data_IF_336151793775
#
_entry.id   IF_336151793775
#
_cell.length_a   1.000
_cell.length_b   1.000
_cell.length_c   1.000
_cell.angle_alpha   90.00
_cell.angle_beta   90.00
_cell.angle_gamma   90.00
#
_symmetry.space_group_name_H-M   'P 1'
#
loop_
_entity.id
_entity.type
_entity.pdbx_description
1 polymer ?
#
# COMPACT_ATOMS: atom_id res chain seq x y z
N UNK A 1 13.04 25.13 9.85
CA UNK A 1 13.62 24.00 10.87
C UNK A 1 13.88 23.00 10.40
N UNK A 2 14.86 22.25 9.93
CA UNK A 2 14.66 20.75 10.03
C UNK A 2 14.73 19.55 10.76
N UNK A 3 14.61 20.11 12.31
CA UNK A 3 15.16 18.81 13.06
C UNK A 3 13.76 19.96 14.26
N UNK A 4 12.81 19.34 15.29
CA UNK A 4 12.09 19.95 16.15
C UNK A 4 11.91 18.49 16.98
N UNK A 5 11.42 18.64 18.19
CA UNK A 5 10.79 17.72 19.68
C UNK A 5 9.07 18.12 19.59
N UNK A 6 8.62 17.75 19.89
CA UNK A 6 7.13 17.55 20.07
C UNK A 6 6.97 17.48 21.62
N UNK A 7 6.15 17.18 22.51
CA UNK A 7 5.87 16.66 23.64
C UNK A 7 4.70 16.11 24.03
N UNK A 8 4.77 14.62 23.56
CA UNK A 8 3.75 13.84 23.45
C UNK A 8 3.40 12.80 24.47
N UNK A 9 2.19 12.80 25.51
CA UNK A 9 1.80 11.83 26.80
C UNK A 9 2.83 11.24 27.33
N UNK A 10 3.40 12.29 27.48
CA UNK A 10 4.73 12.02 28.67
C UNK A 10 6.22 11.52 27.97
N UNK A 11 5.96 11.34 26.89
CA UNK A 11 7.13 10.81 25.83
C UNK A 11 7.77 12.10 24.71
N UNK A 12 8.66 12.57 24.10
CA UNK A 12 8.91 13.33 23.12
C UNK A 12 8.78 12.27 21.67
N UNK A 13 8.27 13.08 20.72
CA UNK A 13 8.37 12.63 19.08
C UNK A 13 9.59 13.93 18.70
N UNK A 14 9.99 13.22 18.10
CA UNK A 14 11.19 13.77 17.24
C UNK A 14 10.88 13.84 15.92
N UNK A 15 10.86 14.86 15.10
CA UNK A 15 10.53 15.46 13.49
C UNK A 15 11.36 15.85 12.75
N UNK A 16 11.98 14.74 11.61
CA UNK A 16 12.71 14.96 10.84
C UNK A 16 11.99 16.07 9.45
N UNK A 17 12.40 17.10 8.80
CA UNK A 17 11.09 17.48 8.12
C UNK A 17 12.67 18.31 6.64
N UNK A 18 13.79 17.38 6.63
CA UNK A 18 14.71 17.72 5.47
C UNK A 18 14.39 16.27 4.98
N UNK A 19 14.71 16.28 3.41
CA UNK A 19 15.29 14.60 2.92
C UNK A 19 16.55 14.06 3.43
N UNK A 20 17.71 14.76 3.46
CA UNK A 20 19.01 14.33 4.74
C UNK A 20 18.93 13.87 5.65
N UNK A 21 18.02 14.58 6.66
CA UNK A 21 17.88 14.02 8.01
C UNK A 21 16.79 12.52 7.78
N UNK A 22 15.82 12.47 6.52
CA UNK A 22 15.13 11.06 6.36
C UNK A 22 16.49 10.32 5.82
N UNK A 23 16.95 10.41 4.95
CA UNK A 23 18.03 9.24 4.75
C UNK A 23 19.00 9.22 5.74
N UNK A 24 19.47 9.83 6.77
CA UNK A 24 20.15 9.69 7.73
C UNK A 24 19.55 8.80 9.20
N UNK A 25 18.29 8.81 8.77
CA UNK A 25 17.12 8.06 9.45
C UNK A 25 17.20 6.51 9.32
N UNK A 26 16.71 6.50 7.89
CA UNK A 26 16.42 5.52 6.81
C UNK A 26 18.13 4.23 6.83
N UNK A 27 19.24 4.76 6.60
CA UNK A 27 20.42 4.10 7.04
C UNK A 27 20.65 3.63 8.86
N UNK A 28 20.31 4.10 9.60
CA UNK A 28 20.46 3.83 11.23
C UNK A 28 19.78 2.61 11.24
N UNK A 29 20.68 1.69 11.57
CA UNK A 29 20.27 0.90 12.65
C UNK A 29 19.69 0.73 14.32
N UNK A 30 20.25 1.49 14.65
CA UNK A 30 19.64 2.23 15.92
C UNK A 30 18.28 2.44 15.92
N UNK A 31 17.56 2.81 14.53
CA UNK A 31 15.94 3.37 14.70
C UNK A 31 15.66 2.17 13.56
N UNK A 32 14.20 1.90 14.83
CA UNK A 32 13.30 0.24 14.06
C UNK A 32 11.77 0.72 14.07
N UNK A 33 11.13 0.31 12.69
CA UNK A 33 10.14 -0.05 12.40
C UNK A 33 9.27 -1.07 13.10
N UNK A 34 9.84 -1.95 13.67
CA UNK A 34 9.52 -3.40 14.60
C UNK A 34 8.37 -3.06 15.22
N UNK A 35 8.88 -2.39 16.56
CA UNK A 35 8.14 -1.64 17.82
C UNK A 35 6.56 -1.38 17.36
N UNK A 36 6.40 -0.65 16.41
CA UNK A 36 5.53 -0.23 15.69
C UNK A 36 4.38 -0.95 15.10
N UNK A 37 5.09 -1.91 14.06
CA UNK A 37 4.51 -2.91 13.43
C UNK A 37 3.90 -3.81 14.63
N UNK A 38 4.26 -4.20 15.92
CA UNK A 38 4.12 -5.11 16.70
C UNK A 38 2.95 -4.31 17.21
N UNK A 39 2.94 -3.15 17.34
CA UNK A 39 1.94 -2.26 18.10
C UNK A 39 0.55 -2.26 17.05
N UNK A 40 0.28 -2.48 15.78
CA UNK A 40 -0.40 -2.02 14.91
C UNK A 40 -0.75 -3.68 14.97
N UNK A 41 -0.05 -4.86 15.02
CA UNK A 41 -0.74 -6.10 15.00
C UNK A 41 -1.65 -6.57 16.19
N UNK A 42 -0.69 -5.44 17.40
CA UNK A 42 -1.53 -6.13 18.67
C UNK A 42 -2.99 -5.59 18.44
N UNK A 43 -2.99 -3.87 18.19
CA UNK A 43 -4.55 -3.46 18.47
C UNK A 43 -5.15 -3.40 16.71
N UNK A 44 -4.87 -2.82 15.98
CA UNK A 44 -5.24 -2.67 14.70
C UNK A 44 -5.88 -3.87 14.31
N UNK A 45 -4.78 -5.02 13.98
CA UNK A 45 -5.45 -6.32 13.75
C UNK A 45 -5.98 -7.18 15.40
N UNK A 46 -5.67 -6.63 16.17
CA UNK A 46 -6.37 -7.17 17.58
C UNK A 46 -6.08 -8.73 17.70
N UNK A 47 -4.62 -9.15 17.40
CA UNK A 47 -3.75 -10.17 18.08
C UNK A 47 -3.25 -10.00 19.19
N UNK A 48 -3.57 -11.33 19.83
CA UNK A 48 -3.54 -11.64 21.27
C UNK A 48 -2.79 -12.90 21.51
N UNK A 49 -1.97 -13.42 23.22
CA UNK A 49 -1.83 -14.64 23.44
C UNK A 49 -0.83 -15.34 22.13
N UNK A 50 -0.92 -16.12 22.09
CA UNK A 50 -0.13 -17.10 21.11
C UNK A 50 0.23 -16.95 19.89
N UNK A 51 -0.77 -16.06 19.50
CA UNK A 51 -1.11 -15.18 17.88
C UNK A 51 0.43 -13.83 18.04
N UNK A 52 -0.08 -12.98 18.95
CA UNK A 52 1.13 -12.65 19.18
C UNK A 52 2.76 -13.11 19.85
N UNK A 53 3.10 -14.28 20.63
CA UNK A 53 3.80 -15.03 20.65
C UNK A 53 4.77 -15.55 19.57
N UNK A 54 3.77 -15.74 18.42
CA UNK A 54 4.40 -16.36 17.28
C UNK A 54 4.62 -15.14 16.21
N UNK A 55 3.95 -14.14 16.62
CA UNK A 55 4.32 -13.00 15.66
C UNK A 55 5.39 -12.18 16.11
N UNK A 56 6.08 -12.36 17.38
CA UNK A 56 7.13 -11.94 17.96
C UNK A 56 8.44 -12.97 17.76
N UNK A 57 8.13 -14.23 17.70
CA UNK A 57 9.33 -15.28 17.32
C UNK A 57 10.28 -14.54 15.96
N UNK A 58 11.23 -14.61 16.15
CA UNK A 58 12.61 -14.04 15.41
C UNK A 58 12.14 -14.89 14.27
N UNK A 59 12.13 -16.57 14.15
CA UNK A 59 12.21 -17.46 13.05
C UNK A 59 11.20 -17.19 12.62
N UNK A 60 9.74 -17.26 13.20
CA UNK A 60 8.48 -16.77 12.25
C UNK A 60 8.40 -15.45 11.51
N UNK A 61 8.95 -14.72 12.07
CA UNK A 61 9.57 -13.38 11.57
C UNK A 61 9.87 -13.00 10.49
N UNK A 62 11.27 -14.06 10.26
CA UNK A 62 12.19 -14.17 9.84
C UNK A 62 11.89 -15.03 8.17
N UNK A 63 10.70 -16.10 8.36
CA UNK A 63 10.26 -17.23 7.12
C UNK A 63 8.85 -15.85 7.15
N UNK A 64 8.39 -15.64 7.22
CA UNK A 64 7.41 -14.36 6.81
C UNK A 64 7.44 -13.57 5.80
N UNK A 65 8.69 -12.42 6.39
CA UNK A 65 9.44 -11.69 6.00
C UNK A 65 10.33 -12.49 4.90
N UNK A 66 10.68 -13.77 4.50
CA UNK A 66 11.54 -14.12 3.21
C UNK A 66 10.35 -14.44 2.61
N UNK A 67 9.23 -14.91 3.01
CA UNK A 67 7.94 -15.13 1.88
C UNK A 67 7.77 -13.75 1.13
N UNK A 68 7.41 -13.02 1.61
CA UNK A 68 6.92 -11.82 1.47
C UNK A 68 8.15 -10.49 0.50
N UNK A 69 9.49 -10.69 0.83
CA UNK A 69 10.02 -10.06 -0.19
C UNK A 69 10.72 -10.96 -1.54
N UNK A 70 10.62 -12.49 -1.22
CA UNK A 70 10.68 -13.19 -2.65
C UNK A 70 8.96 -12.91 -3.87
N UNK A 71 8.33 -13.01 -2.63
CA UNK A 71 6.31 -12.41 -3.30
C UNK A 71 6.29 -11.45 -4.12
N UNK A 72 6.71 -10.21 -3.45
CA UNK A 72 6.66 -9.28 -3.86
C UNK A 72 8.04 -8.69 -5.05
N UNK A 73 8.72 -9.20 -5.20
CA UNK A 73 9.83 -9.10 -6.00
C UNK A 73 9.80 -10.04 -7.65
N UNK A 74 10.28 -9.75 -8.15
CA UNK A 74 10.95 -10.36 -9.64
C UNK A 74 9.43 -11.20 -10.42
N UNK A 75 9.34 -12.21 -10.64
CA UNK A 75 8.78 -12.81 -11.87
C UNK A 75 7.46 -13.36 -10.89
N UNK A 76 7.37 -13.16 -9.21
CA UNK A 76 6.05 -13.50 -8.36
C UNK A 76 5.29 -12.25 -8.73
N UNK A 77 6.05 -10.90 -8.39
CA UNK A 77 5.11 -10.04 -8.30
C UNK A 77 4.89 -9.41 -10.30
N UNK A 78 5.29 -10.00 -10.83
CA UNK A 78 4.88 -10.19 -12.27
C UNK A 78 3.68 -11.05 -12.55
N UNK A 79 3.59 -11.71 -12.12
CA UNK A 79 2.37 -12.88 -11.97
C UNK A 79 1.00 -12.43 -11.53
N UNK A 80 1.42 -11.97 -10.24
CA UNK A 80 0.66 -11.05 -9.52
C UNK A 80 -0.03 -9.79 -9.91
N UNK A 81 0.79 -9.01 -10.26
CA UNK A 81 0.28 -8.12 -11.50
C UNK A 81 -0.54 -8.54 -12.48
N UNK A 82 0.03 -9.59 -13.45
CA UNK A 82 -0.89 -10.00 -14.46
C UNK A 82 -2.15 -10.29 -14.03
N UNK A 83 -2.13 -10.96 -12.99
CA UNK A 83 -3.87 -11.52 -12.23
C UNK A 83 -4.60 -10.41 -11.78
N UNK A 84 -4.21 -9.65 -10.90
CA UNK A 84 -4.80 -8.20 -10.89
C UNK A 84 -5.21 -7.76 -12.38
N UNK A 85 -4.32 -6.97 -12.98
CA UNK A 85 -5.27 -6.77 -14.26
C UNK A 85 -6.43 -7.37 -15.35
N UNK A 86 -5.61 -8.68 -15.40
CA UNK A 86 -6.46 -9.47 -16.21
C UNK A 86 -8.09 -9.57 -15.29
N UNK A 87 -8.14 -9.46 -14.07
CA UNK A 87 -9.56 -9.92 -13.24
C UNK A 87 -9.98 -8.23 -13.54
N UNK A 88 -9.26 -7.47 -13.61
CA UNK A 88 -10.01 -5.68 -13.25
C UNK A 88 -10.84 -5.69 -15.13
N UNK A 89 -9.38 -6.31 -15.78
CA UNK A 89 -10.05 -6.40 -17.36
C UNK A 89 -11.44 -6.97 -17.42
N UNK A 90 -11.78 -8.38 -17.22
CA UNK A 90 -12.94 -8.91 -17.20
C UNK A 90 -14.00 -8.67 -16.19
N UNK A 91 -13.58 -7.71 -14.96
CA UNK A 91 -14.90 -6.71 -14.34
C UNK A 91 -15.14 -5.50 -15.55
N UNK A 92 -14.35 -4.48 -16.04
CA UNK A 92 -14.43 -4.02 -16.68
C UNK A 92 -15.32 -4.46 -18.38
N UNK A 93 -14.97 -5.34 -18.72
CA UNK A 93 -15.86 -6.38 -20.11
C UNK A 93 -17.32 -6.70 -19.44
N UNK A 94 -17.66 -6.82 -18.30
CA UNK A 94 -18.94 -6.94 -17.96
C UNK A 94 -19.73 -5.87 -17.97
N UNK A 95 -19.29 -4.72 -17.70
CA UNK A 95 -20.12 -3.15 -17.87
C UNK A 95 -20.11 -2.47 -19.38
N UNK A 96 -21.82 -3.25 -19.24
CA UNK A 96 -22.59 -2.57 -20.34
C UNK A 96 -22.08 -0.99 -20.96
N UNK A 97 -21.44 -0.92 -22.38
CA UNK A 97 -21.37 0.53 -22.50
C UNK A 97 -22.39 1.24 -22.49
N UNK A 98 -22.53 3.11 -22.10
CA UNK A 98 -23.70 3.78 -21.58
C UNK A 98 -24.43 3.50 -20.95
N UNK A 99 -24.29 2.19 -20.36
CA UNK A 99 -25.23 2.08 -18.99
C UNK A 99 -24.55 2.38 -17.30
N UNK A 100 -23.61 2.35 -16.93
CA UNK A 100 -22.91 2.57 -15.88
C UNK A 100 -22.61 4.16 -15.76
N UNK A 101 -23.72 4.67 -14.47
CA UNK A 101 -23.48 5.67 -13.88
C UNK A 101 -23.40 5.49 -12.45
N UNK A 102 -22.09 6.00 -12.22
CA UNK A 102 -21.85 5.09 -10.52
C UNK A 102 -22.42 6.47 -9.99
N UNK A 103 -23.16 6.23 -8.87
CA UNK A 103 -23.49 7.36 -7.84
C UNK A 103 -22.54 8.14 -7.21
N UNK A 104 -21.17 7.61 -7.34
CA UNK A 104 -19.86 7.88 -6.13
C UNK A 104 -18.96 7.11 -6.89
N UNK A 105 -18.19 8.58 -7.64
CA UNK A 105 -17.08 7.67 -8.18
C UNK A 105 -15.87 7.46 -7.42
N UNK A 106 -15.44 7.63 -6.63
CA UNK A 106 -14.86 7.22 -5.53
C UNK A 106 -14.92 5.84 -5.07
N UNK A 107 -16.04 5.33 -4.17
CA UNK A 107 -16.66 4.36 -3.71
C UNK A 107 -16.47 3.06 -4.95
N UNK A 108 -17.26 3.58 -6.16
CA UNK A 108 -17.03 2.74 -7.61
C UNK A 108 -15.57 2.18 -8.03
N UNK A 109 -14.21 3.14 -7.96
CA UNK A 109 -13.27 2.96 -8.34
C UNK A 109 -12.79 1.92 -7.22
N UNK A 110 -13.24 2.49 -5.93
CA UNK A 110 -12.61 1.77 -4.76
C UNK A 110 -12.74 0.48 -4.45
N UNK A 111 -13.98 0.30 -4.68
CA UNK A 111 -14.54 -1.33 -4.63
C UNK A 111 -14.25 -2.02 -6.48
N UNK A 112 -14.08 -1.69 -7.07
CA UNK A 112 -13.76 -2.17 -8.40
C UNK A 112 -12.28 -2.73 -8.51
N UNK A 113 -11.57 -1.79 -8.03
CA UNK A 113 -10.15 -2.11 -8.14
C UNK A 113 -9.46 -3.12 -6.76
N UNK A 114 -10.29 -2.57 -5.74
CA UNK A 114 -10.03 -3.45 -4.65
C UNK A 114 -10.30 -4.91 -4.87
N UNK A 115 -11.83 -5.29 -5.23
CA UNK A 115 -12.08 -6.53 -4.97
C UNK A 115 -11.27 -7.67 -6.65
N UNK A 116 -11.01 -6.83 -7.67
CA UNK A 116 -9.42 -7.04 -8.63
C UNK A 116 -8.35 -7.68 -7.87
N UNK A 117 -7.91 -6.44 -7.36
CA UNK A 117 -6.12 -7.25 -6.79
C UNK A 117 -6.71 -8.43 -5.71
N UNK A 118 -7.61 -7.44 -4.81
CA UNK A 118 -7.43 -9.21 -3.87
C UNK A 118 -7.67 -10.63 -4.74
N UNK A 119 -9.18 -10.17 -5.36
CA UNK A 119 -8.91 -11.43 -6.08
C UNK A 119 -7.68 -12.19 -7.11
N UNK A 120 -6.95 -11.31 -7.34
CA UNK A 120 -5.22 -11.39 -7.86
C UNK A 120 -4.45 -12.06 -6.62
N UNK A 121 -4.89 -11.73 -5.59
CA UNK A 121 -4.05 -12.27 -4.51
C UNK A 121 -4.78 -13.84 -3.55
N UNK A 122 -5.85 -13.79 -3.77
CA UNK A 122 -6.55 -14.68 -3.15
C UNK A 122 -7.92 -15.88 -3.89
N UNK A 123 -7.69 -15.41 -5.22
CA UNK A 123 -8.02 -16.04 -6.20
C UNK A 123 -10.17 -16.14 -5.95
N UNK A 124 -10.62 -16.98 -7.56
CA UNK A 124 -12.36 -16.78 -7.04
C UNK A 124 -12.67 -17.08 -6.11
N UNK A 125 -12.08 -17.84 -4.92
CA UNK A 125 -13.18 -18.21 -3.73
C UNK A 125 -12.80 -16.76 -2.72
N UNK A 126 -11.94 -15.95 -2.79
CA UNK A 126 -11.78 -14.72 -2.45
C UNK A 126 -12.83 -14.25 -1.27
N UNK A 127 -12.75 -14.49 0.14
CA UNK A 127 -13.85 -13.68 0.78
C UNK A 127 -14.44 -11.95 0.04
N UNK A 128 -13.49 -11.00 -0.40
CA UNK A 128 -13.36 -10.15 -1.05
C UNK A 128 -14.62 -10.35 -2.20
N UNK A 129 -15.00 -11.29 -2.55
CA UNK A 129 -16.12 -11.70 -3.84
C UNK A 129 -17.15 -10.87 -3.11
N UNK A 130 -17.53 -11.64 -1.92
CA UNK A 130 -18.75 -10.86 -1.18
C UNK A 130 -19.06 -9.38 -1.09
N UNK A 131 -19.59 -8.51 -1.18
CA UNK A 131 -19.99 -7.29 -1.45
C UNK A 131 -20.23 -6.85 0.50
N UNK A 132 -20.85 -7.67 1.44
CA UNK A 132 -20.96 -6.84 2.53
C UNK A 132 -19.63 -7.46 3.18
N UNK A 133 -19.33 -8.40 2.80
CA UNK A 133 -17.31 -8.69 3.05
C UNK A 133 -16.77 -7.45 2.96
N UNK A 134 -16.46 -7.09 2.04
CA UNK A 134 -16.03 -5.80 1.16
C UNK A 134 -16.01 -4.36 2.05
N UNK A 135 -17.61 -4.49 2.17
CA UNK A 135 -18.26 -3.29 2.57
C UNK A 135 -18.08 -3.44 4.26
N UNK A 136 -17.78 -4.55 4.84
CA UNK A 136 -17.05 -4.15 6.19
C UNK A 136 -15.55 -4.20 6.48
N UNK A 137 -14.73 -4.09 5.52
CA UNK A 137 -13.54 -3.81 5.30
C UNK A 137 -13.29 -2.50 4.82
N UNK A 138 -14.17 -1.58 4.44
CA UNK A 138 -13.75 -0.42 4.29
C UNK A 138 -14.25 0.83 4.91
N UNK A 139 -15.59 -0.12 6.26
CA UNK A 139 -15.87 0.54 7.13
C UNK A 139 -14.44 0.60 8.30
N UNK A 140 -14.20 -0.75 8.59
CA UNK A 140 -12.47 -1.35 9.42
C UNK A 140 -11.77 -0.57 9.28
N UNK A 141 -11.38 -0.44 7.60
CA UNK A 141 -9.85 0.76 7.14
C UNK A 141 -10.62 1.78 7.29
N UNK A 142 -11.72 2.63 6.91
CA UNK A 142 -11.46 3.86 7.56
C UNK A 142 -11.72 4.62 8.51
N UNK A 143 -12.31 3.60 9.86
CA UNK A 143 -12.28 3.77 11.24
C UNK A 143 -11.20 3.11 11.97
N UNK A 144 -10.00 2.84 11.11
CA UNK A 144 -9.26 1.41 11.95
C UNK A 144 -8.35 2.41 13.15
N UNK A 145 -7.87 3.84 12.85
CA UNK A 145 -7.32 4.44 13.54
C UNK A 145 -7.63 4.12 15.13
N UNK A 146 -9.19 4.58 15.07
CA UNK A 146 -9.93 4.32 16.14
C UNK A 146 -9.55 3.25 17.04
N UNK A 147 -9.15 2.36 17.02
CA UNK A 147 -8.62 0.98 17.49
C UNK A 147 -7.02 1.00 18.10
N UNK A 148 -6.23 2.14 17.44
CA UNK A 148 -5.08 2.11 17.83
C UNK A 148 -4.50 1.99 19.20
N UNK A 149 -5.42 2.88 20.12
CA UNK A 149 -5.66 3.28 21.75
C UNK A 149 -5.65 1.70 22.39
N UNK A 150 -6.23 0.36 21.81
CA UNK A 150 -6.39 -0.59 22.37
C UNK A 150 -6.93 -0.95 23.68
N UNK A 151 -7.48 0.47 23.74
CA UNK A 151 -8.53 0.17 25.06
C UNK A 151 -9.84 0.07 24.93
N UNK A 152 -10.65 -0.95 25.47
CA UNK A 152 -11.94 -1.10 25.25
C UNK A 152 -12.56 -0.96 23.33
N UNK A 153 -11.69 -1.07 22.74
CA UNK A 153 -12.10 -1.59 21.35
C UNK A 153 -13.74 -1.01 20.77
N UNK A 154 -14.68 -2.74 21.14
CA UNK A 154 -15.83 -2.72 21.16
C UNK A 154 -16.81 -1.61 21.48
N UNK A 155 -16.01 -0.55 22.48
CA UNK A 155 -16.69 0.40 22.65
C UNK A 155 -16.15 1.85 22.06
N UNK A 156 -15.28 2.18 22.29
CA UNK A 156 -14.58 3.34 21.54
C UNK A 156 -14.46 3.22 20.22
N UNK A 157 -14.35 2.32 19.32
CA UNK A 157 -14.57 2.19 18.06
C UNK A 157 -15.30 0.66 17.59
N UNK A 158 -16.47 0.86 18.00
CA UNK A 158 -17.47 -0.34 18.13
C UNK A 158 -17.58 -0.71 16.35
N UNK A 159 -17.60 0.42 15.59
CA UNK A 159 -18.29 0.03 14.41
C UNK A 159 -16.62 -0.41 13.45
N UNK A 160 -15.67 0.02 13.69
CA UNK A 160 -14.54 -0.72 13.12
C UNK A 160 -14.39 -2.44 13.79
N UNK A 161 -14.56 -2.15 15.31
CA UNK A 161 -14.33 -3.69 15.75
C UNK A 161 -15.31 -4.46 15.28
N UNK A 162 -16.53 -4.29 15.15
CA UNK A 162 -17.76 -5.33 14.59
C UNK A 162 -17.17 -5.23 13.16
N UNK A 163 -16.78 -4.58 12.00
CA UNK A 163 -16.52 -4.98 10.79
C UNK A 163 -15.14 -5.44 10.81
N UNK A 164 -14.23 -5.12 11.39
CA UNK A 164 -12.90 -6.31 11.81
C UNK A 164 -13.41 -7.79 12.01
N UNK A 165 -14.50 -7.92 12.58
CA UNK A 165 -14.85 -9.15 13.18
C UNK A 165 -15.20 -10.07 12.30
N UNK A 166 -16.28 -9.21 11.40
CA UNK A 166 -17.12 -10.00 10.41
C UNK A 166 -16.23 -10.19 8.89
N UNK A 167 -15.16 -9.31 9.05
CA UNK A 167 -13.94 -9.82 7.58
C UNK A 167 -13.33 -11.25 8.43
N UNK A 168 -12.87 -11.19 9.28
CA UNK A 168 -12.13 -12.14 10.00
C UNK A 168 -12.42 -13.57 9.83
N UNK A 169 -13.95 -13.56 10.50
CA UNK A 169 -14.62 -14.84 10.16
C UNK A 169 -14.97 -14.79 8.47
N UNK A 170 -14.99 -14.21 7.63
CA UNK A 170 -15.03 -14.63 6.32
C UNK A 170 -13.89 -15.15 6.23
N UNK A 171 -12.45 -14.86 6.33
CA UNK A 171 -11.44 -15.00 6.12
C UNK A 171 -10.87 -16.80 6.44
N UNK A 172 -11.34 -16.94 8.15
CA UNK A 172 -11.45 -17.86 8.80
C UNK A 172 -12.40 -19.08 7.96
N UNK A 173 -13.21 -18.28 7.67
CA UNK A 173 -14.33 -19.35 6.89
C UNK A 173 -13.53 -19.95 5.41
N UNK A 174 -12.61 -19.07 4.67
CA UNK A 174 -12.30 -19.11 3.48
C UNK A 174 -11.22 -20.64 4.21
N UNK A 175 -9.82 -20.41 5.34
CA UNK A 175 -8.89 -21.34 5.21
C UNK A 175 -9.82 -22.47 5.85
N UNK A 176 -10.73 -22.35 6.71
CA UNK A 176 -11.18 -23.65 7.16
C UNK A 176 -11.72 -24.81 6.64
N UNK A 177 -12.11 -23.74 4.72
CA UNK A 177 -12.41 -24.75 3.37
C UNK A 177 -11.25 -24.70 2.86
N UNK A 178 -10.22 -24.58 3.59
CA UNK A 178 -8.74 -25.02 2.62
C UNK A 178 -9.00 -24.24 1.32
N UNK A 179 -9.52 -22.99 0.86
CA UNK A 179 -9.78 -22.20 -0.58
C UNK A 179 -8.13 -21.62 -0.60
N UNK A 180 -7.62 -21.18 0.45
CA UNK A 180 -6.37 -20.49 0.51
C UNK A 180 -5.12 -21.52 -0.23
N UNK A 181 -5.47 -22.80 -0.27
CA UNK A 181 -4.42 -23.83 -1.50
C UNK A 181 -5.36 -24.36 -2.85
N UNK A 182 -6.66 -23.21 -3.26
CA UNK A 182 -7.57 -24.04 -4.17
C UNK A 182 -6.28 -23.23 -5.40
N UNK A 183 -6.91 -23.87 -6.55
CA UNK A 183 -6.00 -24.08 -7.75
C UNK A 183 -6.01 -22.60 -8.47
N UNK A 184 -6.41 -21.74 -8.18
CA UNK A 184 -6.26 -19.94 -8.56
C UNK A 184 -5.73 -19.37 -7.76
N UNK A 185 -5.31 -19.63 -6.29
CA UNK A 185 -4.50 -18.95 -5.70
C UNK A 185 -3.24 -18.81 -5.95
N UNK A 186 -2.74 -18.06 -6.20
CA UNK A 186 -1.08 -17.46 -6.34
C UNK A 186 -0.35 -18.21 -5.33
N UNK A 187 0.59 -18.90 -6.08
CA UNK A 187 2.43 -19.52 -4.93
C UNK A 187 2.80 -18.80 -3.74
N UNK A 188 2.53 -17.05 -4.18
CA UNK A 188 2.68 -16.29 -3.11
C UNK A 188 2.02 -16.30 -1.66
N UNK A 189 0.38 -16.66 -2.16
CA UNK A 189 -0.09 -16.60 -1.13
C UNK A 189 -0.43 -17.88 -0.35
N UNK A 190 -0.01 -19.07 -1.27
CA UNK A 190 0.11 -20.32 -0.54
C UNK A 190 1.55 -20.45 0.24
N UNK A 191 2.45 -19.55 -0.18
CA UNK A 191 3.63 -19.73 0.43
C UNK A 191 3.37 -18.57 2.05
N UNK A 192 2.48 -17.98 1.90
CA UNK A 192 2.44 -17.31 3.48
C UNK A 192 1.41 -18.01 4.47
N UNK A 193 0.20 -18.60 3.85
CA UNK A 193 -0.31 -19.85 4.72
C UNK A 193 0.00 -20.81 4.68
N UNK A 194 1.20 -21.64 4.14
CA UNK A 194 2.08 -22.80 4.25
C UNK A 194 3.28 -22.13 4.97
N UNK A 195 4.00 -21.54 5.57
CA UNK A 195 4.41 -20.72 6.31
C UNK A 195 4.16 -20.54 8.03
N UNK A 196 2.41 -19.89 8.02
CA UNK A 196 1.99 -19.70 8.81
C UNK A 196 1.88 -20.92 9.66
N UNK A 197 1.19 -22.08 8.71
CA UNK A 197 0.45 -23.56 9.50
C UNK A 197 2.03 -23.86 9.61
N UNK A 198 3.32 -24.16 9.29
CA UNK A 198 4.15 -24.78 9.44
C UNK A 198 4.65 -24.26 10.87
N UNK A 199 4.26 -23.17 11.65
CA UNK A 199 4.91 -22.41 12.84
C UNK A 199 3.95 -22.54 13.87
N UNK A 200 2.48 -23.77 13.26
CA UNK A 200 1.25 -24.17 14.04
C UNK A 200 0.31 -22.82 14.45
N UNK A 201 0.40 -21.16 13.65
CA UNK A 201 -0.33 -20.54 13.37
C UNK A 201 -2.08 -20.64 13.47
N UNK A 202 -2.61 -20.42 14.48
CA UNK A 202 -4.04 -21.28 14.08
C UNK A 202 -5.11 -20.11 12.97
N UNK A 203 -5.98 -21.08 12.43
CA UNK A 203 -6.86 -20.34 11.52
C UNK A 203 -7.43 -19.26 12.17
N UNK A 204 -7.91 -18.94 13.07
CA UNK A 204 -8.11 -17.28 13.86
C UNK A 204 -7.09 -15.99 13.55
N UNK A 205 -5.90 -16.76 13.65
CA UNK A 205 -4.63 -16.01 13.66
C UNK A 205 -4.19 -15.55 12.64
N UNK A 206 -4.33 -16.41 11.54
CA UNK A 206 -3.95 -16.76 9.86
C UNK A 206 -4.93 -15.65 9.27
N UNK A 207 -5.90 -15.71 9.58
CA UNK A 207 -7.37 -14.61 9.43
C UNK A 207 -7.02 -13.25 9.71
N UNK A 208 -6.60 -13.02 11.14
CA UNK A 208 -6.37 -11.67 11.59
C UNK A 208 -4.73 -11.19 10.83
N UNK A 209 -3.92 -12.26 10.47
CA UNK A 209 -2.68 -10.99 9.60
C UNK A 209 -3.01 -10.67 8.21
N UNK A 210 -4.02 -11.53 7.84
CA UNK A 210 -4.17 -11.21 6.44
C UNK A 210 -5.01 -9.77 6.46
N UNK A 211 -5.61 -8.94 7.14
CA UNK A 211 -6.24 -8.07 7.39
C UNK A 211 -5.32 -7.08 7.08
N UNK A 212 -3.78 -7.12 7.60
CA UNK A 212 -2.63 -6.31 7.44
C UNK A 212 -2.06 -5.91 5.87
N UNK A 213 -1.82 -7.18 5.45
CA UNK A 213 -1.95 -6.95 3.62
C UNK A 213 -3.02 -6.73 3.13
N UNK A 214 -4.17 -6.79 3.16
CA UNK A 214 -5.23 -6.47 2.63
C UNK A 214 -5.42 -4.59 3.07
N UNK A 215 -5.37 -4.39 4.12
CA UNK A 215 -5.18 -2.85 4.35
C UNK A 215 -3.58 -2.36 3.45
N UNK A 216 -2.65 -2.99 3.22
CA UNK A 216 -1.94 -2.19 2.59
C UNK A 216 -2.16 -2.52 0.68
N UNK A 217 -2.95 -3.46 0.25
CA UNK A 217 -3.16 -3.40 -1.03
C UNK A 217 -4.70 -2.38 -1.45
N UNK A 218 -5.34 -2.16 -0.51
CA UNK A 218 -6.39 -1.05 -0.67
C UNK A 218 -5.59 -0.12 -0.89
N UNK A 219 -4.22 0.44 -0.62
CA UNK A 219 -4.12 1.96 -0.97
C UNK A 219 -3.91 1.98 -2.46
N UNK A 220 -3.72 0.80 -3.23
CA UNK A 220 -4.21 0.69 -4.90
C UNK A 220 -4.90 1.36 -5.41
N UNK A 221 -6.41 0.86 -4.43
CA UNK A 221 -7.18 1.39 -5.01
C UNK A 221 -7.40 2.92 -4.87
N UNK A 222 -7.43 3.42 -3.33
CA UNK A 222 -7.01 4.81 -3.05
C UNK A 222 -5.87 5.61 -4.11
N UNK A 223 -5.34 5.34 -4.86
CA UNK A 223 -3.97 5.95 -5.58
C UNK A 223 -4.38 5.82 -6.80
N UNK A 224 -5.27 4.60 -7.40
CA UNK A 224 -6.01 4.50 -8.71
C UNK A 224 -7.21 5.66 -8.70
N UNK A 225 -7.95 5.88 -7.72
CA UNK A 225 -8.79 6.93 -7.13
C UNK A 225 -8.38 8.29 -8.23
N UNK A 226 -7.34 8.69 -7.16
CA UNK A 226 -6.24 10.11 -7.17
C UNK A 226 -5.90 9.68 -8.63
N UNK A 227 -5.55 9.19 -9.02
CA UNK A 227 -4.73 9.22 -10.67
C UNK A 227 -5.71 8.91 -11.43
N UNK A 228 -6.68 8.70 -11.57
CA UNK A 228 -8.14 9.13 -12.70
C UNK A 228 -8.60 10.16 -12.38
N UNK A 229 -9.36 11.05 -11.29
CA UNK A 229 -9.74 12.14 -10.83
C UNK A 229 -8.66 13.24 -11.46
N UNK A 230 -7.12 12.90 -11.19
CA UNK A 230 -6.22 14.35 -11.77
C UNK A 230 -5.87 14.45 -12.84
N UNK A 231 -5.80 12.85 -13.79
CA UNK A 231 -6.05 12.93 -15.41
C UNK A 231 -7.52 13.54 -15.86
N UNK A 232 -8.23 13.07 -15.43
CA UNK A 232 -9.95 13.48 -16.18
C UNK A 232 -10.49 14.72 -15.96
N UNK A 233 -9.20 15.34 -14.55
CA UNK A 233 -9.94 16.80 -14.82
C UNK A 233 -9.02 17.54 -15.90
N UNK A 234 -8.38 17.11 -16.31
CA UNK A 234 -7.27 17.87 -17.38
C UNK A 234 -7.48 17.10 -18.62
N UNK A 235 -8.52 17.83 -19.39
CA UNK A 235 -8.60 17.34 -20.88
C UNK A 235 -7.24 17.30 -22.16
N UNK A 236 -6.63 17.99 -21.52
CA UNK A 236 -4.75 17.92 -22.78
C UNK A 236 -4.28 16.82 -22.19
N UNK A 237 -4.12 16.58 -20.86
CA UNK A 237 -3.20 15.59 -20.06
C UNK A 237 -3.61 14.04 -20.63
N UNK A 238 -5.29 14.00 -20.03
CA UNK A 238 -5.89 12.84 -20.73
C UNK A 238 -5.45 12.42 -22.55
N UNK A 239 -6.26 13.52 -22.89
CA UNK A 239 -5.53 13.59 -24.55
C UNK A 239 -3.85 12.82 -24.44
N UNK A 240 -3.30 13.64 -24.43
CA UNK A 240 -2.04 12.99 -24.04
C UNK A 240 -1.58 11.77 -23.78
N UNK A 241 -1.98 11.12 -22.64
CA UNK A 241 -1.90 9.97 -22.10
C UNK A 241 -2.49 8.89 -23.00
N UNK A 242 -3.71 8.82 -23.46
CA UNK A 242 -4.41 8.02 -24.47
C UNK A 242 -3.91 8.14 -25.48
N UNK A 243 -3.22 9.22 -26.32
CA UNK A 243 -2.53 8.98 -27.46
C UNK A 243 -0.95 8.16 -26.95
N UNK A 244 0.12 8.66 -25.58
CA UNK A 244 1.00 7.48 -25.80
C UNK A 244 0.47 5.88 -25.20
N UNK A 245 -0.59 5.88 -24.38
CA UNK A 245 -1.00 4.55 -24.60
C UNK A 245 -1.17 3.35 -25.62
N UNK A 246 -2.41 4.53 -26.72
CA UNK A 246 -2.84 3.81 -27.67
C UNK A 246 -1.59 3.40 -28.79
N UNK A 247 -0.87 4.25 -28.73
CA UNK A 247 0.45 3.57 -29.72
C UNK A 247 1.47 2.95 -29.40
N UNK A 248 1.79 3.04 -28.02
CA UNK A 248 2.94 2.34 -27.49
C UNK A 248 2.81 1.27 -26.59
N UNK A 249 1.40 1.06 -25.92
CA UNK A 249 1.15 0.01 -24.78
C UNK A 249 -0.54 -1.11 -25.32
N UNK A 250 -1.10 -0.75 -26.71
CA UNK A 250 -2.09 -1.19 -26.72
C UNK A 250 -1.84 -2.20 -28.06
N UNK A 251 -2.58 -3.10 -28.43
CA UNK A 251 -3.16 -3.43 -29.56
C UNK A 251 -4.27 -4.28 -30.16
N UNK A 252 -4.80 -3.92 -30.87
CA UNK A 252 -6.13 -3.95 -31.06
C UNK A 252 -6.19 -5.15 -32.58
N UNK A 253 -7.57 -5.88 -32.14
CA UNK A 253 -7.52 -7.09 -32.83
C UNK A 253 -8.81 -6.91 -33.10
N UNK A 254 -9.53 -6.97 -34.26
CA UNK A 254 -10.78 -6.79 -34.77
C UNK A 254 -11.38 -8.22 -34.44
N UNK A 255 -12.18 -8.78 -34.17
CA UNK A 255 -12.67 -10.35 -34.27
C UNK A 255 -14.09 -10.34 -35.02
N UNK A 256 -14.65 -9.67 -34.56
CA UNK A 256 -16.06 -9.22 -35.72
C UNK A 256 -16.70 -8.07 -35.75
N UNK A 257 -17.88 -7.81 -36.47
CA UNK A 257 -18.29 -6.52 -36.67
C UNK A 257 -18.76 -5.77 -35.40
N UNK A 258 -19.33 -6.22 -34.36
CA UNK A 258 -19.16 -6.04 -33.18
C UNK A 258 -18.50 -6.20 -31.81
N UNK A 259 -17.14 -6.50 -32.03
CA UNK A 259 -16.18 -6.85 -31.16
C UNK A 259 -14.91 -6.42 -31.30
N UNK A 260 -14.21 -5.62 -30.48
CA UNK A 260 -13.03 -5.65 -30.51
C UNK A 260 -11.87 -6.17 -29.14
N UNK A 261 -11.02 -6.92 -29.60
CA UNK A 261 -10.23 -7.24 -28.43
C UNK A 261 -8.96 -6.33 -28.58
N UNK A 262 -8.90 -5.64 -27.54
CA UNK A 262 -7.80 -5.00 -27.13
C UNK A 262 -6.41 -5.93 -26.04
N UNK A 263 -5.28 -5.80 -26.81
CA UNK A 263 -4.42 -6.20 -25.54
C UNK A 263 -3.32 -5.24 -24.85
N UNK A 264 -3.39 -5.34 -23.51
CA UNK A 264 -2.21 -4.25 -22.99
C UNK A 264 -1.44 -4.96 -22.59
N UNK A 265 -0.14 -4.15 -23.09
CA UNK A 265 1.09 -4.67 -23.01
C UNK A 265 2.15 -4.21 -22.22
N UNK A 266 1.89 -4.57 -20.61
CA UNK A 266 2.63 -4.06 -19.12
C UNK A 266 3.53 -3.68 -19.47
N UNK A 267 4.78 -4.34 -20.16
CA UNK A 267 6.38 -4.15 -20.29
C UNK A 267 6.22 -2.70 -21.03
N UNK A 268 5.72 -2.75 -22.22
CA UNK A 268 5.41 -1.59 -23.20
C UNK A 268 5.38 -0.08 -21.88
N UNK A 269 4.59 -0.12 -21.53
CA UNK A 269 3.83 1.12 -20.10
C UNK A 269 5.18 1.31 -19.58
N UNK A 270 5.95 0.84 -19.40
CA UNK A 270 7.37 0.70 -18.37
C UNK A 270 8.27 1.40 -19.11
N UNK A 271 8.41 1.37 -20.69
CA UNK A 271 9.03 1.32 -21.55
C UNK A 271 9.31 2.86 -21.91
N UNK A 272 7.66 2.77 -22.47
CA UNK A 272 6.75 3.70 -23.64
C UNK A 272 5.90 4.72 -22.98
N UNK A 273 5.67 4.35 -21.64
CA UNK A 273 4.54 5.53 -21.21
C UNK A 273 4.97 6.88 -20.11
N UNK A 274 6.15 7.29 -20.62
CA UNK A 274 6.89 8.54 -19.36
C UNK A 274 5.40 9.26 -19.07
N UNK A 275 4.84 10.25 -19.56
CA UNK A 275 3.83 10.79 -19.16
C UNK A 275 2.83 9.96 -17.68
N UNK A 276 2.67 8.96 -17.90
CA UNK A 276 1.62 8.16 -17.89
C UNK A 276 1.88 7.65 -15.91
N UNK A 277 3.46 7.18 -16.25
CA UNK A 277 4.34 7.32 -15.29
C UNK A 277 4.83 8.05 -14.54
N UNK A 278 4.87 8.84 -14.85
CA UNK A 278 5.00 10.98 -14.22
C UNK A 278 4.35 10.93 -13.38
N UNK A 279 2.93 11.14 -14.34
CA UNK A 279 1.48 11.25 -13.91
C UNK A 279 0.87 9.97 -12.22
N UNK A 280 1.71 9.39 -12.64
CA UNK A 280 1.41 8.06 -11.16
C UNK A 280 2.48 8.55 -10.26
N UNK A 281 3.52 9.09 -10.14
CA UNK A 281 4.52 8.93 -9.47
C UNK A 281 4.17 10.65 -8.97
N UNK A 282 3.15 11.57 -9.57
CA UNK A 282 2.96 12.84 -9.04
C UNK A 282 2.44 12.28 -8.26
N UNK A 283 0.87 11.38 -8.53
CA UNK A 283 0.05 11.14 -7.35
C UNK A 283 0.27 10.73 -6.34
N UNK A 284 1.58 9.70 -6.50
CA UNK A 284 2.18 9.40 -5.21
C UNK A 284 2.48 10.23 -4.26
N UNK A 285 3.42 10.84 -4.98
CA UNK A 285 3.69 12.16 -4.36
C UNK A 285 2.98 13.45 -3.98
N UNK A 286 1.91 13.71 -4.03
CA UNK A 286 0.68 14.70 -3.87
C UNK A 286 -0.16 13.90 -2.79
N UNK A 287 -0.67 12.96 -2.88
CA UNK A 287 -1.53 12.40 -2.26
C UNK A 287 -0.94 11.13 -1.03
N UNK A 288 0.15 10.70 -0.94
CA UNK A 288 0.81 9.92 0.20
C UNK A 288 0.84 11.10 1.26
N UNK A 289 0.57 11.51 2.50
CA UNK A 289 0.73 11.84 3.51
C UNK A 289 1.65 11.55 4.58
N UNK A 290 1.72 10.15 4.42
CA UNK A 290 1.76 9.30 5.95
C UNK A 290 3.19 10.12 6.54
N UNK A 291 3.18 9.33 8.18
CA UNK A 291 4.35 9.82 8.70
C UNK A 291 5.50 8.62 8.77
N UNK A 292 6.81 8.61 8.11
CA UNK A 292 7.42 7.21 8.10
C UNK A 292 8.27 7.56 9.64
N UNK A 293 7.97 6.54 10.25
CA UNK A 293 8.39 6.54 12.06
C UNK A 293 8.93 5.88 12.23
N UNK A 294 10.13 5.86 12.80
CA UNK A 294 10.91 4.72 13.45
C UNK A 294 11.22 5.25 15.10
N UNK A 295 11.53 4.02 15.83
CA UNK A 295 11.23 3.96 17.43
C UNK A 295 12.95 3.38 17.48
N UNK A 296 13.83 4.84 18.32
CA UNK A 296 15.04 4.81 18.81
C UNK A 296 15.21 3.51 19.92
N UNK A 297 16.14 2.89 19.63
CA UNK A 297 16.17 0.97 20.31
C UNK A 297 17.56 1.71 20.88
N UNK A 298 18.11 2.45 20.65
CA UNK A 298 19.77 3.06 21.51
C UNK A 298 19.79 4.41 21.33
N UNK A 299 19.91 5.44 22.35
CA UNK A 299 20.37 6.68 22.08
C UNK A 299 21.21 6.88 20.76
N UNK A 300 21.34 7.40 19.78
CA UNK A 300 21.67 8.14 18.40
C UNK A 300 21.82 9.37 18.02
N UNK A 301 22.93 9.50 17.10
CA UNK A 301 22.75 10.67 16.38
C UNK A 301 22.18 10.82 14.96
N UNK A 302 21.73 11.99 14.68
CA UNK A 302 20.89 12.14 13.36
C UNK A 302 22.40 13.22 12.95
N UNK A 303 22.33 13.56 11.65
CA UNK A 303 23.22 14.71 11.23
C UNK A 303 22.34 15.35 9.69
N UNK A 304 22.48 16.90 9.70
CA UNK A 304 22.08 17.78 8.59
C UNK A 304 22.64 18.59 8.39
N UNK A 305 23.72 19.18 7.51
CA UNK A 305 24.65 19.61 6.86
C UNK A 305 25.47 20.14 8.55
N UNK A 306 26.12 19.20 8.45
CA UNK A 306 27.39 19.92 10.15
C UNK A 306 26.46 20.14 11.18
N UNK A 307 25.41 19.98 11.53
CA UNK A 307 24.88 19.54 12.56
C UNK A 307 23.84 18.36 13.14
N UNK A 308 24.21 18.24 14.40
CA UNK A 308 24.23 16.80 14.68
C UNK A 308 22.65 17.08 15.72
N UNK A 309 21.78 16.12 16.14
CA UNK A 309 20.83 15.71 16.99
C UNK A 309 20.83 14.39 17.69
N UNK A 310 20.33 14.60 18.75
CA UNK A 310 20.65 13.18 19.69
C UNK A 310 19.43 13.44 19.90
N UNK A 311 18.72 11.71 19.29
CA UNK A 311 17.70 11.25 19.77
C UNK A 311 17.72 10.22 20.63
N UNK A 312 16.88 9.96 21.77
CA UNK A 312 16.80 9.37 23.06
C UNK A 312 16.21 7.94 22.99
N UNK A 313 16.60 6.78 23.36
CA UNK A 313 16.13 5.49 23.56
C UNK A 313 14.46 5.88 24.13
N UNK A 314 14.01 4.98 23.06
CA UNK A 314 12.16 4.84 23.92
C UNK A 314 11.23 6.09 23.16
N UNK A 315 11.87 6.90 22.61
CA UNK A 315 11.00 7.92 21.51
C UNK A 315 11.08 7.39 20.51
N UNK A 316 9.98 8.24 19.83
CA UNK A 316 9.84 8.10 18.02
C UNK A 316 10.59 9.09 17.18
N UNK A 317 11.09 8.85 16.31
CA UNK A 317 11.25 10.14 15.54
C UNK A 317 10.64 9.95 13.91
N UNK A 318 9.91 10.87 13.80
CA UNK A 318 9.02 11.29 12.42
C UNK A 318 9.83 11.63 11.49
N UNK A 319 9.25 10.90 9.71
CA UNK A 319 9.79 11.75 8.90
C UNK A 319 8.26 12.15 8.16
N UNK A 320 7.54 13.30 7.83
CA UNK A 320 6.51 13.51 7.64
C UNK A 320 6.33 13.54 5.97
N UNK A 321 5.60 12.95 5.03
CA UNK A 321 5.96 13.09 3.37
C UNK A 321 5.16 13.76 3.39
N UNK A 322 4.11 14.42 3.95
CA UNK A 322 3.56 15.82 3.67
C UNK A 322 4.62 16.85 3.90
N UNK A 323 5.51 17.18 4.39
CA UNK A 323 6.42 18.41 4.67
C UNK A 323 7.53 17.88 3.59
N UNK A 324 8.04 16.66 3.43
CA UNK A 324 8.99 16.25 2.46
C UNK A 324 8.76 16.76 1.05
N UNK A 325 7.83 16.20 0.60
CA UNK A 325 6.94 16.47 -0.71
C UNK A 325 6.42 17.70 -0.85
N UNK A 326 6.49 18.91 -0.24
CA UNK A 326 6.23 20.09 -0.08
C UNK A 326 7.61 21.21 -0.20
N UNK A 327 8.38 20.73 -0.01
CA UNK A 327 9.88 20.90 -0.70
C UNK A 327 10.31 21.97 -1.86
N UNK A 328 9.81 22.89 -1.80
CA UNK A 328 10.10 23.52 -3.43
C UNK A 328 11.54 23.66 -3.52
N UNK A 329 12.74 23.23 -2.74
CA UNK A 329 14.04 22.95 -2.99
C UNK A 329 14.14 21.84 -4.33
N UNK A 330 13.42 20.68 -4.07
CA UNK A 330 13.44 19.58 -4.36
C UNK A 330 12.36 19.37 -5.97
N UNK A 331 11.07 19.84 -5.68
CA UNK A 331 9.57 20.00 -6.10
C UNK A 331 9.65 20.78 -7.12
N UNK A 332 10.11 21.56 -7.12
CA UNK A 332 10.63 23.64 -7.60
C UNK A 332 9.20 23.86 -7.50
N UNK A 333 8.80 25.07 -8.33
CA UNK A 333 7.22 25.73 -7.61
C UNK A 333 6.40 24.80 -7.83
N UNK A 334 5.57 25.51 -6.69
CA UNK A 334 4.22 25.21 -6.76
C UNK A 334 4.36 23.86 -6.24
N UNK A 335 4.58 23.28 -5.25
CA UNK A 335 4.42 21.77 -4.79
C UNK A 335 3.24 21.55 -4.65
N UNK A 336 2.62 21.97 -3.65
CA UNK A 336 0.92 21.92 -3.13
C UNK A 336 0.09 21.16 -4.61
N UNK A 337 0.55 21.75 -5.79
CA UNK A 337 -0.04 21.91 -6.91
C UNK A 337 -0.22 20.56 -7.59
N UNK A 338 -0.83 19.44 -8.19
CA UNK A 338 -0.38 18.62 -8.90
C UNK A 338 -0.21 18.59 -10.49
N UNK A 339 0.76 18.21 -10.79
CA UNK A 339 1.76 18.52 -12.33
C UNK A 339 2.09 17.14 -12.90
N UNK A 340 0.82 16.43 -13.94
CA UNK A 340 1.12 14.98 -13.84
C UNK A 340 2.33 14.77 -14.84
N UNK A 341 3.30 15.83 -15.37
CA UNK A 341 4.78 15.89 -15.84
C UNK A 341 5.60 15.92 -15.36
N UNK A 342 5.88 16.31 -13.94
CA UNK A 342 6.80 17.03 -13.05
C UNK A 342 8.14 15.93 -12.88
N UNK A 343 8.00 14.89 -12.62
CA UNK A 343 8.90 13.45 -13.30
C UNK A 343 9.38 13.74 -13.86
N UNK A 344 8.70 14.02 -15.24
CA UNK A 344 9.80 14.56 -16.46
C UNK A 344 10.62 15.67 -16.83
N UNK A 345 10.31 16.34 -15.79
CA UNK A 345 10.86 17.71 -16.04
C UNK A 345 12.17 17.85 -15.24
N UNK A 346 11.96 16.65 -13.46
CA UNK A 346 13.34 15.96 -12.73
C UNK A 346 13.80 15.19 -13.44
N UNK A 347 13.50 14.74 -14.21
CA UNK A 347 14.39 13.54 -14.98
C UNK A 347 14.49 12.35 -14.75
N UNK A 348 12.92 11.69 -15.45
CA UNK A 348 12.34 10.84 -15.50
C UNK A 348 13.17 9.37 -15.17
N UNK A 349 14.31 9.34 -15.89
CA UNK A 349 15.32 8.16 -15.85
C UNK A 349 16.60 8.20 -14.93
N UNK A 350 15.95 9.59 -13.76
CA UNK A 350 17.24 9.98 -13.06
C UNK A 350 17.12 9.09 -11.71
N UNK A 351 17.78 9.39 -10.69
CA UNK A 351 17.81 8.65 -9.43
C UNK A 351 15.97 9.74 -8.63
N UNK A 352 15.60 8.85 -8.12
CA UNK A 352 14.16 9.09 -7.64
C UNK A 352 14.35 10.42 -6.47
N UNK A 353 13.92 11.69 -7.02
CA UNK A 353 14.04 13.13 -6.26
C UNK A 353 14.02 13.16 -4.72
N UNK A 354 15.27 13.39 -4.03
CA UNK A 354 15.34 13.29 -2.71
C UNK A 354 14.16 13.34 -1.52
N UNK A 355 14.00 12.41 -1.00
CA UNK A 355 12.90 12.65 0.02
C UNK A 355 11.39 12.09 -0.33
N UNK A 356 11.84 11.93 -2.00
CA UNK A 356 10.65 10.89 -2.12
C UNK A 356 10.13 9.26 -2.03
N UNK A 357 9.74 9.29 -0.66
CA UNK A 357 9.71 7.82 0.12
C UNK A 357 8.38 7.26 -0.07
N UNK A 358 7.30 7.15 -1.54
CA UNK A 358 5.89 6.89 -1.10
C UNK A 358 5.78 5.70 -0.64
N UNK A 359 6.61 4.79 -0.78
CA UNK A 359 6.30 3.43 0.74
C UNK A 359 7.37 3.29 1.33
N UNK A 360 7.96 4.66 2.00
CA UNK A 360 9.03 4.40 3.01
C UNK A 360 10.47 3.78 2.37
N UNK A 361 11.64 3.91 3.14
CA UNK A 361 13.03 3.52 2.90
C UNK A 361 13.63 2.94 3.67
N UNK A 362 14.66 2.13 3.58
CA UNK A 362 15.73 1.54 4.35
C UNK A 362 15.58 0.17 4.01
N UNK A 363 15.61 -0.82 5.62
CA UNK A 363 15.53 -2.16 5.74
C UNK A 363 14.06 -2.14 5.76
N UNK A 364 13.05 -1.25 5.86
CA UNK A 364 11.24 -1.46 6.15
C UNK A 364 10.84 -0.99 4.99
N UNK A 365 10.83 -1.24 3.81
CA UNK A 365 10.27 -0.70 2.58
C UNK A 365 9.30 -2.31 2.52
N UNK A 366 7.81 -1.60 2.10
CA UNK A 366 7.29 -2.60 1.70
C UNK A 366 7.11 -3.48 0.20
N UNK A 367 8.33 -2.90 -0.08
CA UNK A 367 8.65 -3.88 -1.62
C UNK A 367 10.43 -3.40 -2.16
N UNK A 368 10.91 -4.34 -2.48
CA UNK A 368 11.66 -4.49 -3.46
C UNK A 368 11.86 -3.91 -4.97
N UNK A 369 12.74 -2.51 -5.29
CA UNK A 369 12.74 -2.07 -6.62
C UNK A 369 13.15 -3.33 -8.06
#
# INVERSE_FOLDING_TARGET
>A
MTAYSLPILGSKLYVASSPQLASSILQKRTLSFEPLIDTFVRTLVGMEGRGMDLWTNPEFRTAIFKVLYKGLAGPSLIDLTRSGVSNLATSLDEIPFDQLEPRDFYCWTRETVSRAVMRGFYGKLSPWENSGVMQSFWIYHDDMHRLFPGFAPSVIASKAFKARTEVIEALEAYIKREEDFGAEVPQFTKDRFGAERKFGMSIHNSAKIEILLATALANISTLAFWLLSNIYSQPDLLASIRTELLNAAVTEKRTDQNHIEMTLHLRKIKEHCPLLLSSAQETERHNIVDNITRTVMTDTTISDDGRSYLLKKGNNVQMPLSVLHSDEKVWGANPESWQGDRFLELGYNASSPPGFLPFGGGKHVWYVN
#
